data_IF_691809318520
#
_entry.id   IF_691809318520
#
_cell.length_a   1.000
_cell.length_b   1.000
_cell.length_c   1.000
_cell.angle_alpha   90.00
_cell.angle_beta   90.00
_cell.angle_gamma   90.00
#
_symmetry.space_group_name_H-M   'P 1'
#
loop_
_entity.id
_entity.type
_entity.pdbx_description
1 polymer ?
#
# COMPACT_ATOMS: atom_id res chain seq x y z
N UNK A 1 -8.76 7.62 5.72
CA UNK A 1 -10.09 7.12 5.49
C UNK A 1 -10.17 5.70 4.24
N UNK A 2 -11.52 5.45 4.70
CA UNK A 2 -11.68 4.29 3.81
C UNK A 2 -13.13 4.74 3.14
N UNK A 3 -13.31 3.97 1.92
CA UNK A 3 -14.58 4.60 1.26
C UNK A 3 -15.55 3.68 1.08
N UNK A 4 -16.57 3.36 1.76
CA UNK A 4 -17.75 2.54 1.62
C UNK A 4 -18.60 2.89 0.87
N UNK A 5 -19.64 3.26 0.87
CA UNK A 5 -20.67 3.43 0.05
C UNK A 5 -20.33 4.27 -0.85
N UNK A 6 -19.49 5.38 -1.35
CA UNK A 6 -18.80 6.36 -2.26
C UNK A 6 -17.56 6.55 -2.27
N UNK A 7 -16.73 6.86 -3.54
CA UNK A 7 -15.94 7.62 -3.69
C UNK A 7 -15.90 8.64 -4.31
N UNK A 8 -15.04 9.33 -4.71
CA UNK A 8 -15.09 10.58 -4.93
C UNK A 8 -14.67 10.68 -6.50
N UNK A 9 -15.37 11.64 -7.76
CA UNK A 9 -14.82 11.13 -9.17
C UNK A 9 -13.32 11.53 -9.27
N UNK A 10 -12.79 10.84 -9.98
CA UNK A 10 -11.34 11.41 -9.97
C UNK A 10 -11.03 12.53 -10.67
N UNK A 11 -10.42 13.22 -9.95
CA UNK A 11 -9.79 14.82 -10.53
C UNK A 11 -8.64 14.19 -11.43
N UNK A 12 -8.80 15.10 -12.72
CA UNK A 12 -7.70 15.08 -13.88
C UNK A 12 -6.44 14.95 -12.82
N UNK A 13 -5.63 13.92 -13.69
CA UNK A 13 -4.27 13.13 -13.43
C UNK A 13 -4.33 12.72 -11.51
N UNK A 14 -5.50 12.51 -11.18
CA UNK A 14 -5.82 11.29 -10.18
C UNK A 14 -5.35 10.02 -10.30
N UNK A 15 -5.02 9.28 -9.32
CA UNK A 15 -5.51 7.88 -9.30
C UNK A 15 -6.80 7.78 -9.28
N UNK A 16 -7.40 6.73 -9.86
CA UNK A 16 -8.78 5.77 -9.66
C UNK A 16 -8.73 5.56 -8.72
N UNK A 17 -10.06 6.11 -7.90
CA UNK A 17 -10.75 5.66 -6.30
C UNK A 17 -11.57 4.83 -6.87
N UNK A 18 -11.80 3.78 -5.90
CA UNK A 18 -13.37 2.71 -5.84
C UNK A 18 -13.83 3.07 -3.93
N UNK A 19 -14.73 2.29 -3.82
CA UNK A 19 -15.30 2.59 -2.76
C UNK A 19 -15.74 0.49 -2.49
N UNK A 20 -16.16 0.24 -0.91
CA UNK A 20 -16.72 -1.34 -1.13
C UNK A 20 -17.96 -1.67 -1.91
N UNK A 21 -18.98 -0.76 -2.07
CA UNK A 21 -19.88 -0.91 -2.68
C UNK A 21 -20.22 -1.03 -3.88
N UNK A 22 -19.03 0.04 -4.93
CA UNK A 22 -18.51 -0.48 -6.12
C UNK A 22 -18.18 -1.52 -6.30
N UNK A 23 -17.18 -2.42 -5.80
CA UNK A 23 -16.68 -3.21 -5.95
C UNK A 23 -17.09 -4.45 -5.23
N UNK A 24 -18.41 -4.24 -4.21
CA UNK A 24 -18.95 -5.91 -3.98
C UNK A 24 -20.53 -6.07 -4.31
N UNK A 25 -20.67 -4.63 -4.14
CA UNK A 25 -22.42 -4.69 -4.81
C UNK A 25 -22.88 -3.52 -3.53
N UNK A 26 -21.97 -3.63 -2.43
CA UNK A 26 -23.06 -3.44 -1.04
C UNK A 26 -22.04 -2.87 -0.08
N UNK A 27 -22.33 -1.60 0.28
CA UNK A 27 -21.71 -1.04 1.39
C UNK A 27 -22.24 -1.75 3.03
N UNK A 28 -21.41 -1.70 3.92
CA UNK A 28 -21.19 -1.90 5.25
C UNK A 28 -21.70 -1.04 5.90
N UNK A 29 -22.28 -1.24 7.48
CA UNK A 29 -22.74 0.37 7.93
C UNK A 29 -21.15 0.84 8.66
N UNK A 30 -21.03 2.10 8.68
CA UNK A 30 -19.45 2.60 9.15
C UNK A 30 -19.09 1.92 10.53
N UNK A 31 -19.65 1.73 11.67
CA UNK A 31 -19.75 0.94 13.16
C UNK A 31 -19.30 -0.54 12.67
N UNK A 32 -19.87 -1.09 11.53
CA UNK A 32 -19.20 -2.74 11.21
C UNK A 32 -17.63 -2.61 10.59
N UNK A 33 -17.70 -1.87 9.75
CA UNK A 33 -16.55 -1.84 8.98
C UNK A 33 -15.66 -1.22 9.62
N UNK A 34 -15.77 -0.48 10.66
CA UNK A 34 -14.71 0.55 12.03
C UNK A 34 -14.09 -1.21 12.79
N UNK A 35 -15.40 -1.13 13.60
CA UNK A 35 -15.18 -2.62 14.49
C UNK A 35 -14.36 -3.58 13.68
N UNK A 36 -14.18 -4.61 12.43
CA UNK A 36 -13.66 -4.95 11.69
C UNK A 36 -11.98 -4.59 11.29
N UNK A 37 -12.14 -3.12 11.27
CA UNK A 37 -10.93 -2.87 10.97
C UNK A 37 -9.85 -2.47 12.48
N UNK A 38 -10.45 -2.23 13.38
CA UNK A 38 -9.93 -2.19 13.89
C UNK A 38 -9.52 -3.51 15.07
N UNK A 39 -10.32 -4.53 14.98
CA UNK A 39 -9.97 -5.84 15.42
C UNK A 39 -8.91 -6.40 14.30
N UNK A 40 -8.94 -6.39 13.10
CA UNK A 40 -7.61 -6.51 12.07
C UNK A 40 -6.46 -5.80 12.43
N UNK A 41 -6.61 -4.42 13.01
CA UNK A 41 -5.54 -3.54 13.35
C UNK A 41 -4.96 -4.19 14.71
N UNK A 42 -6.06 -4.27 15.11
CA UNK A 42 -5.28 -4.69 16.41
C UNK A 42 -4.71 -5.97 17.00
N UNK A 43 -4.77 -7.12 15.67
CA UNK A 43 -4.12 -8.20 15.42
C UNK A 43 -2.53 -8.08 14.74
N UNK A 44 -2.37 -7.44 13.83
CA UNK A 44 -1.27 -6.66 13.29
C UNK A 44 -0.42 -5.87 14.49
N UNK A 45 -0.63 -5.03 15.08
CA UNK A 45 -0.45 -4.17 16.10
C UNK A 45 0.46 -5.37 17.04
N UNK A 46 -0.25 -6.01 17.57
CA UNK A 46 0.50 -7.23 18.62
C UNK A 46 1.01 -8.13 17.91
N UNK A 47 1.01 -8.49 16.59
CA UNK A 47 1.74 -9.17 15.96
C UNK A 47 3.05 -8.26 16.32
N UNK A 48 3.11 -6.81 15.32
CA UNK A 48 4.01 -6.25 15.49
C UNK A 48 4.89 -5.91 16.58
N UNK A 49 3.96 -5.96 17.79
CA UNK A 49 5.01 -5.62 19.18
C UNK A 49 5.79 -6.72 19.72
N UNK A 50 5.41 -8.07 19.33
CA UNK A 50 5.35 -9.17 19.77
C UNK A 50 6.66 -9.92 19.12
N UNK A 51 6.53 -9.93 18.10
CA UNK A 51 7.29 -10.95 17.07
C UNK A 51 8.42 -9.73 16.10
N UNK A 52 7.87 -8.27 15.94
CA UNK A 52 8.48 -7.96 15.67
C UNK A 52 8.03 -7.37 13.54
N UNK A 53 8.40 -7.29 12.87
CA UNK A 53 8.03 -6.62 11.30
C UNK A 53 7.91 -7.37 10.38
N UNK A 54 8.75 -8.91 10.60
CA UNK A 54 9.01 -9.89 9.64
C UNK A 54 7.80 -10.66 9.37
N UNK A 55 6.75 -11.10 10.13
CA UNK A 55 5.43 -11.69 9.85
C UNK A 55 4.28 -10.63 8.67
N UNK A 56 4.63 -9.37 9.92
CA UNK A 56 3.72 -8.25 8.80
C UNK A 56 4.05 -8.05 7.20
N UNK A 57 5.47 -7.67 7.14
CA UNK A 57 6.34 -7.70 6.11
C UNK A 57 5.83 -8.88 5.00
N UNK A 58 6.30 -9.92 5.14
CA UNK A 58 5.64 -11.29 4.73
C UNK A 58 4.41 -11.17 4.20
N UNK A 59 3.14 -11.30 4.93
CA UNK A 59 2.40 -11.10 4.99
C UNK A 59 1.47 -9.46 3.52
N UNK A 60 2.22 -8.25 3.87
CA UNK A 60 2.25 -6.94 2.88
C UNK A 60 2.86 -7.36 1.53
N UNK A 61 3.82 -7.93 1.27
CA UNK A 61 4.44 -8.38 0.16
C UNK A 61 3.58 -9.38 -0.28
N UNK A 62 2.87 -10.59 0.28
CA UNK A 62 2.09 -11.16 -0.46
C UNK A 62 0.97 -10.90 -1.12
N UNK A 63 0.46 -9.48 -0.79
CA UNK A 63 -0.51 -8.46 -1.23
C UNK A 63 -0.01 -7.42 -1.92
N UNK A 64 1.00 -7.20 -2.20
CA UNK A 64 1.93 -5.98 -2.45
C UNK A 64 1.44 -5.91 -3.75
N UNK A 65 0.68 -4.43 -4.77
CA UNK A 65 0.29 -4.57 -5.96
C UNK A 65 1.66 -3.85 -6.51
N UNK A 66 2.03 -4.90 -8.35
CA UNK A 66 3.04 -4.32 -8.73
C UNK A 66 4.12 -4.84 -8.20
N UNK A 67 4.34 -5.75 -7.53
CA UNK A 67 6.01 -6.36 -7.08
C UNK A 67 6.49 -7.11 -8.68
N UNK A 68 7.60 -6.91 -8.67
CA UNK A 68 8.12 -7.46 -9.74
C UNK A 68 7.97 -6.76 -10.90
N UNK A 69 7.01 -5.68 -11.03
CA UNK A 69 6.66 -4.90 -11.97
C UNK A 69 7.22 -3.22 -11.97
N UNK A 70 7.66 -2.35 -12.80
CA UNK A 70 7.93 -0.87 -13.29
C UNK A 70 7.11 -0.27 -12.19
N UNK A 71 7.50 0.88 -11.43
CA UNK A 71 7.06 1.90 -11.30
C UNK A 71 7.37 3.12 -10.65
N UNK A 72 6.82 4.17 -10.47
CA UNK A 72 7.91 5.32 -10.45
C UNK A 72 7.64 5.56 -9.41
N UNK A 73 8.58 6.32 -8.44
CA UNK A 73 8.70 6.42 -7.35
C UNK A 73 8.89 7.95 -7.33
N UNK A 74 8.10 9.04 -6.55
CA UNK A 74 8.62 10.23 -6.69
C UNK A 74 9.04 10.94 -5.19
N UNK A 75 10.34 11.39 -5.16
CA UNK A 75 10.58 12.13 -3.74
C UNK A 75 10.82 13.65 -3.77
N UNK A 76 11.03 14.05 -2.74
CA UNK A 76 10.77 15.54 -3.02
C UNK A 76 11.56 16.21 -3.82
N UNK A 77 12.95 15.79 -4.06
CA UNK A 77 14.11 16.33 -4.64
C UNK A 77 14.29 15.20 -6.44
N UNK A 78 13.76 14.33 -6.05
CA UNK A 78 14.04 13.34 -7.27
C UNK A 78 12.70 12.45 -7.61
N UNK A 79 12.55 12.40 -9.02
CA UNK A 79 11.84 10.92 -9.36
C UNK A 79 12.79 9.89 -10.03
N UNK A 80 12.25 8.35 -9.56
CA UNK A 80 13.03 7.71 -9.65
C UNK A 80 11.59 6.55 -10.00
N UNK A 81 12.21 5.98 -11.44
CA UNK A 81 11.82 4.75 -12.16
C UNK A 81 12.69 3.48 -12.12
N UNK A 82 11.96 2.30 -11.60
CA UNK A 82 12.39 1.11 -12.32
C UNK A 82 11.60 -0.17 -11.27
N UNK A 83 12.42 -1.18 -11.45
CA UNK A 83 11.62 -2.52 -11.00
C UNK A 83 10.94 -2.16 -8.98
N UNK A 84 9.80 -2.56 -8.77
CA UNK A 84 9.78 -2.59 -7.47
C UNK A 84 10.15 -4.22 -7.04
N UNK A 85 11.49 -4.14 -6.47
CA UNK A 85 11.52 -5.34 -6.19
C UNK A 85 11.79 -5.66 -4.91
N UNK A 86 11.24 -4.98 -3.21
CA UNK A 86 11.08 -5.67 -2.30
C UNK A 86 10.64 -4.55 -1.48
N UNK A 87 9.77 -4.47 -0.29
CA UNK A 87 9.99 -3.97 0.89
C UNK A 87 11.23 -4.31 1.70
N UNK A 88 12.30 -3.67 2.46
CA UNK A 88 13.47 -4.82 3.16
C UNK A 88 13.12 -4.77 4.68
N UNK A 89 13.70 -5.35 5.10
CA UNK A 89 13.14 -5.86 6.87
C UNK A 89 13.39 -4.15 7.37
N UNK A 90 13.19 -3.18 7.34
CA UNK A 90 13.15 -1.85 7.65
C UNK A 90 12.25 -1.23 7.31
N UNK A 91 11.24 -1.69 6.29
CA UNK A 91 10.44 -1.12 5.41
C UNK A 91 10.82 -0.30 4.55
N UNK A 92 11.70 -0.14 4.15
CA UNK A 92 11.97 0.56 2.63
C UNK A 92 11.49 -0.13 1.52
N UNK A 93 11.16 0.60 0.27
CA UNK A 93 10.79 0.36 -1.01
C UNK A 93 12.31 -0.01 -0.99
N UNK A 94 12.46 -1.05 -1.93
CA UNK A 94 13.60 -1.63 -3.06
C UNK A 94 13.42 -1.53 -4.48
N UNK A 95 13.96 -0.50 -4.43
CA UNK A 95 13.84 -0.11 -6.31
C UNK A 95 14.84 -0.72 -7.24
N UNK A 96 14.92 -1.86 -7.65
CA UNK A 96 15.93 -2.21 -9.27
C UNK A 96 15.95 -0.98 -10.51
N UNK A 97 17.18 -0.11 -10.64
CA UNK A 97 17.41 0.62 -11.80
C UNK A 97 18.31 -0.17 -12.68
N UNK A 98 18.17 -0.49 -13.92
CA UNK A 98 19.62 -1.20 -14.28
C UNK A 98 20.43 -2.06 -13.86
N UNK A 99 20.25 -2.66 -12.84
CA UNK A 99 20.85 -3.66 -11.96
C UNK A 99 20.92 -3.26 -10.58
N UNK A 100 21.32 -1.94 -10.30
CA UNK A 100 21.19 -1.30 -9.44
C UNK A 100 19.91 -0.97 -8.55
N UNK A 101 20.14 -2.05 -7.27
CA UNK A 101 19.21 -1.64 -5.93
C UNK A 101 19.39 -0.42 -5.35
N UNK A 102 18.20 0.28 -5.39
CA UNK A 102 18.01 1.82 -4.18
C UNK A 102 16.87 1.85 -3.50
N UNK A 103 17.27 2.34 -2.00
CA UNK A 103 16.74 1.90 -0.99
C UNK A 103 15.68 3.08 -0.64
N UNK A 104 14.62 3.55 -0.66
CA UNK A 104 13.55 4.26 -0.74
C UNK A 104 12.86 4.30 0.93
N UNK A 105 12.87 5.27 2.19
CA UNK A 105 11.95 5.21 2.76
C UNK A 105 10.94 6.22 2.64
N UNK A 106 10.84 6.55 2.12
CA UNK A 106 9.26 7.46 1.17
C UNK A 106 9.39 8.11 0.46
N UNK A 107 8.60 7.64 -0.66
CA UNK A 107 8.14 8.46 -1.71
C UNK A 107 6.52 8.40 -1.98
N UNK A 108 5.99 8.91 -2.85
CA UNK A 108 4.63 8.90 -3.55
C UNK A 108 4.96 7.96 -4.87
N UNK A 109 4.27 6.66 -4.51
CA UNK A 109 4.23 5.59 -5.43
C UNK A 109 3.15 5.99 -6.72
N UNK A 110 3.96 5.24 -7.77
CA UNK A 110 3.05 5.47 -9.08
C UNK A 110 3.00 4.33 -10.10
N UNK A 111 1.75 3.75 -10.57
CA UNK A 111 1.87 2.73 -11.72
C UNK A 111 1.26 2.81 -13.30
N UNK A 112 2.32 2.97 -13.86
CA UNK A 112 2.30 3.27 -15.10
C UNK A 112 1.46 1.96 -15.69
#
# INVERSE_FOLDING_TARGET
>A
GVNLAHHPEPEADAWPTTSVARETGAAPAPDAALTALAGAFAQWSVALSTQGFAPLRAAWLARAARLGQKIVARLPDATVEGVFADIDAEGALILSQSGRMRRIHAADVYFS
#
